data_IF_661825641822
#
_entry.id   IF_661825641822
#
_cell.length_a   1.000
_cell.length_b   1.000
_cell.length_c   1.000
_cell.angle_alpha   90.00
_cell.angle_beta   90.00
_cell.angle_gamma   90.00
#
_symmetry.space_group_name_H-M   'P 1'
#
loop_
_entity.id
_entity.type
_entity.pdbx_description
1 polymer ?
#
# COMPACT_ATOMS: atom_id res chain seq x y z
N UNK A 1 -15.85 5.11 12.29
CA UNK A 1 -14.24 4.89 11.24
C UNK A 1 -14.09 5.61 10.22
N UNK A 2 -13.04 6.31 10.57
CA UNK A 2 -12.22 7.25 9.59
C UNK A 2 -11.28 6.92 8.88
N UNK A 3 -11.36 6.25 8.02
CA UNK A 3 -10.55 5.61 7.26
C UNK A 3 -9.89 7.21 6.09
N UNK A 4 -8.51 6.84 5.96
CA UNK A 4 -7.42 7.46 4.68
C UNK A 4 -7.30 6.65 3.99
N UNK A 5 -7.30 7.18 2.78
CA UNK A 5 -6.90 5.85 1.75
C UNK A 5 -5.29 7.07 1.07
N UNK A 6 -4.64 6.65 1.29
CA UNK A 6 -3.11 6.94 1.04
C UNK A 6 -2.55 6.95 -0.38
N UNK A 7 -2.55 7.44 -1.73
CA UNK A 7 -1.99 7.13 -2.96
C UNK A 7 -1.08 8.15 -3.26
N UNK A 8 0.36 7.84 -3.47
CA UNK A 8 1.29 8.73 -4.28
C UNK A 8 0.62 8.72 -5.60
N UNK A 9 1.40 9.61 -6.13
CA UNK A 9 1.38 9.98 -7.67
C UNK A 9 2.12 10.64 -7.99
N UNK A 10 2.70 10.16 -9.26
CA UNK A 10 4.02 10.97 -10.09
C UNK A 10 3.15 10.41 -11.59
N UNK A 11 2.85 11.28 -12.26
CA UNK A 11 2.63 11.14 -13.93
C UNK A 11 1.96 10.60 -13.75
N UNK A 12 0.35 10.59 -13.33
CA UNK A 12 -0.84 10.11 -12.92
C UNK A 12 -2.19 10.74 -13.35
N UNK A 13 -1.39 11.95 -14.33
CA UNK A 13 -2.76 12.86 -14.68
C UNK A 13 -3.89 12.22 -15.45
N UNK A 14 -4.12 11.27 -15.82
CA UNK A 14 -4.49 10.55 -16.74
C UNK A 14 -5.39 9.64 -15.76
N UNK A 15 -5.39 9.08 -14.47
CA UNK A 15 -6.03 8.73 -13.61
C UNK A 15 -6.72 8.98 -12.63
N UNK A 16 -5.94 9.73 -11.60
CA UNK A 16 -6.54 10.35 -10.74
C UNK A 16 -8.02 11.29 -10.50
N UNK A 17 -8.75 11.44 -11.56
CA UNK A 17 -10.05 11.83 -11.57
C UNK A 17 -10.52 10.61 -11.47
N UNK A 18 -10.46 9.88 -12.26
CA UNK A 18 -11.32 8.47 -11.99
C UNK A 18 -10.73 7.85 -10.84
N UNK A 19 -9.67 7.67 -10.34
CA UNK A 19 -9.23 7.05 -8.89
C UNK A 19 -10.28 7.96 -7.95
N UNK A 20 -9.73 9.02 -7.89
CA UNK A 20 -11.11 9.61 -6.78
C UNK A 20 -11.95 9.12 -6.79
N UNK A 21 -12.63 9.21 -8.01
CA UNK A 21 -14.08 9.17 -7.59
C UNK A 21 -14.41 7.47 -7.47
N UNK A 22 -13.68 6.73 -8.12
CA UNK A 22 -13.85 5.32 -7.77
C UNK A 22 -13.56 4.73 -5.93
N UNK A 23 -12.58 5.12 -5.69
CA UNK A 23 -12.18 5.61 -3.85
C UNK A 23 -13.33 6.05 -3.28
N UNK A 24 -13.75 7.01 -3.51
CA UNK A 24 -14.81 7.69 -2.72
C UNK A 24 -16.20 6.93 -2.36
N UNK A 25 -16.38 6.51 -3.96
CA UNK A 25 -16.90 5.61 -3.76
C UNK A 25 -17.73 4.42 -3.52
N UNK A 26 -16.49 3.83 -2.61
CA UNK A 26 -16.44 2.75 -1.87
C UNK A 26 -15.55 2.92 -0.45
N UNK A 27 -15.70 4.16 -0.28
CA UNK A 27 -15.23 4.29 1.64
C UNK A 27 -16.25 4.88 1.88
N UNK A 28 -16.42 4.36 3.36
CA UNK A 28 -17.58 5.43 4.12
C UNK A 28 -17.69 7.04 4.36
N UNK A 29 -18.97 7.18 4.69
CA UNK A 29 -19.14 8.96 4.61
C UNK A 29 -17.75 10.00 5.12
N UNK A 30 -17.49 9.25 6.20
CA UNK A 30 -16.15 10.11 6.81
C UNK A 30 -14.49 9.29 6.27
N UNK A 31 -14.66 8.69 5.33
CA UNK A 31 -13.34 8.29 4.76
C UNK A 31 -12.93 9.48 3.60
N UNK A 32 -11.41 9.97 4.21
CA UNK A 32 -11.10 10.20 3.12
C UNK A 32 -10.04 9.92 2.12
N UNK A 33 -9.61 10.68 1.50
CA UNK A 33 -8.64 10.50 -0.24
C UNK A 33 -7.66 11.53 0.16
N UNK A 34 -6.33 10.96 0.33
CA UNK A 34 -5.12 12.09 0.72
C UNK A 34 -3.91 11.16 -0.78
N UNK A 35 -4.10 12.21 -1.77
CA UNK A 35 -2.96 11.70 -2.69
C UNK A 35 -1.67 12.52 -2.25
N UNK A 36 -0.54 12.20 -2.87
CA UNK A 36 1.05 12.61 -2.70
C UNK A 36 1.44 12.74 -3.59
N UNK A 37 1.82 13.92 -4.30
CA UNK A 37 2.25 14.65 -5.44
C UNK A 37 3.73 14.86 -5.02
N UNK A 38 4.46 13.81 -5.85
CA UNK A 38 5.77 13.64 -6.01
C UNK A 38 6.91 14.55 -7.13
N UNK A 39 5.68 15.77 -7.20
CA UNK A 39 6.43 17.25 -7.80
C UNK A 39 6.29 16.46 -9.47
N UNK A 40 4.88 16.31 -9.74
CA UNK A 40 4.41 15.29 -11.15
C UNK A 40 4.81 16.62 -12.29
N UNK A 41 5.62 16.55 -13.21
CA UNK A 41 6.02 17.71 -14.34
C UNK A 41 4.59 17.41 -15.84
N UNK A 42 3.90 16.44 -15.22
CA UNK A 42 2.41 16.33 -16.29
C UNK A 42 1.35 17.25 -16.27
N UNK A 43 1.42 17.86 -15.29
CA UNK A 43 0.14 18.51 -14.47
C UNK A 43 -0.77 17.86 -13.47
N UNK A 44 -0.43 16.70 -13.14
CA UNK A 44 -0.97 15.84 -11.78
C UNK A 44 -1.45 16.38 -10.96
N UNK A 45 -0.72 17.55 -10.38
CA UNK A 45 -0.45 18.29 -8.84
C UNK A 45 -1.84 19.00 -8.80
N UNK A 46 -2.03 19.63 -10.18
CA UNK A 46 -3.02 20.20 -10.63
C UNK A 46 -4.46 20.34 -10.90
N UNK A 47 -4.34 18.93 -11.26
CA UNK A 47 -5.45 18.05 -11.77
C UNK A 47 -5.89 17.89 -10.06
N UNK A 48 -5.24 17.64 -9.21
CA UNK A 48 -5.45 16.77 -8.03
C UNK A 48 -6.46 18.63 -7.12
N UNK A 49 -5.37 19.29 -7.57
CA UNK A 49 -6.04 20.61 -6.49
C UNK A 49 -7.56 20.94 -6.96
N UNK A 50 -7.56 21.15 -8.23
CA UNK A 50 -9.08 21.30 -8.52
C UNK A 50 -10.01 20.01 -8.47
N UNK A 51 -9.58 18.86 -8.39
CA UNK A 51 -10.39 17.92 -7.14
C UNK A 51 -10.49 18.33 -5.33
N UNK A 52 -9.63 19.03 -4.81
CA UNK A 52 -9.32 19.42 -3.53
C UNK A 52 -10.36 20.14 -3.50
N UNK A 53 -10.88 21.19 -4.68
CA UNK A 53 -12.07 22.17 -4.48
C UNK A 53 -12.78 21.94 -4.57
N UNK A 54 -13.07 21.22 -5.14
CA UNK A 54 -14.79 20.57 -5.08
C UNK A 54 -15.29 19.36 -4.38
N UNK A 55 -14.26 18.44 -3.77
CA UNK A 55 -14.28 17.57 -2.86
C UNK A 55 -13.86 17.54 -1.95
N UNK A 56 -14.22 17.98 -0.47
CA UNK A 56 -14.01 18.31 0.79
C UNK A 56 -13.47 17.23 1.70
N UNK A 57 -13.40 15.81 1.10
CA UNK A 57 -12.83 14.37 1.43
C UNK A 57 -11.41 14.30 0.55
N UNK A 58 -11.38 15.10 -0.33
CA UNK A 58 -9.84 14.56 -1.30
C UNK A 58 -8.82 15.68 -0.29
N UNK A 59 -7.81 15.37 -0.32
CA UNK A 59 -6.73 16.12 0.00
C UNK A 59 -5.42 15.74 -0.77
N UNK A 60 -4.57 16.76 -0.67
CA UNK A 60 -3.28 16.69 -1.44
C UNK A 60 -2.08 16.96 -0.81
N UNK A 61 -0.61 16.64 -0.45
CA UNK A 61 0.34 16.88 -0.40
C UNK A 61 1.36 16.91 -1.88
N UNK A 62 1.86 18.34 -1.61
CA UNK A 62 2.86 18.27 -2.55
C UNK A 62 4.11 18.15 -2.00
N UNK A 63 4.46 17.45 -2.77
CA UNK A 63 6.38 16.69 -2.10
C UNK A 63 7.44 17.69 -3.01
N UNK A 64 8.45 18.06 -2.85
CA UNK A 64 8.97 18.99 -3.28
C UNK A 64 9.72 17.98 -4.62
N UNK A 65 10.23 16.77 -4.08
CA UNK A 65 11.06 16.01 -5.28
C UNK A 65 10.17 14.62 -4.73
N UNK A 66 10.78 13.57 -5.99
CA UNK A 66 10.76 11.95 -6.07
C UNK A 66 11.58 11.73 -5.48
N UNK A 67 11.21 10.63 -4.11
CA UNK A 67 11.92 10.55 -3.16
C UNK A 67 11.86 8.70 -3.38
N UNK A 68 11.31 8.05 -3.73
CA UNK A 68 10.63 7.03 -3.86
C UNK A 68 9.39 6.35 -3.50
N UNK A 69 9.10 5.94 -3.30
CA UNK A 69 7.22 4.75 -3.38
C UNK A 69 7.47 4.91 -1.81
N UNK A 70 8.67 4.60 -0.79
CA UNK A 70 8.53 4.17 0.48
C UNK A 70 8.72 5.21 0.95
N UNK A 71 9.18 6.67 0.91
CA UNK A 71 9.44 7.49 1.12
C UNK A 71 7.53 8.13 1.19
N UNK A 72 7.47 8.51 0.21
CA UNK A 72 5.72 8.77 -0.41
C UNK A 72 5.13 8.12 0.77
N UNK A 73 4.65 6.84 0.96
CA UNK A 73 4.18 5.91 1.67
C UNK A 73 4.47 6.50 3.28
N UNK A 74 5.69 6.60 3.60
CA UNK A 74 5.93 6.89 5.16
C UNK A 74 5.41 8.62 5.45
N UNK A 75 5.53 9.29 4.22
CA UNK A 75 5.25 11.25 4.69
C UNK A 75 3.51 10.71 4.41
N UNK A 76 2.50 10.27 3.70
CA UNK A 76 1.35 10.02 3.64
C UNK A 76 0.35 9.39 5.19
N UNK A 77 1.42 8.20 5.83
CA UNK A 77 1.11 7.63 6.94
C UNK A 77 1.51 8.65 7.62
N UNK A 78 1.92 9.68 8.05
CA UNK A 78 2.07 10.48 9.19
C UNK A 78 1.68 11.68 8.91
N UNK A 79 1.14 12.13 8.02
CA UNK A 79 -0.28 12.99 7.63
C UNK A 79 -1.46 12.23 8.06
N UNK A 80 -1.89 10.75 7.52
CA UNK A 80 -2.84 10.38 7.76
C UNK A 80 -3.36 10.44 8.97
N UNK A 81 -2.23 9.96 10.08
CA UNK A 81 -2.03 9.83 11.22
C UNK A 81 -2.67 11.54 12.12
N UNK A 82 -2.25 12.03 11.33
CA UNK A 82 -2.15 13.93 12.06
C UNK A 82 -3.91 14.32 11.39
N UNK A 83 -4.81 13.98 10.37
CA UNK A 83 -5.74 13.71 9.50
C UNK A 83 -6.64 13.19 10.69
N UNK A 84 -6.71 13.00 11.86
CA UNK A 84 -6.84 11.73 12.31
C UNK A 84 -7.41 10.26 12.11
N UNK A 85 -6.91 9.94 11.17
CA UNK A 85 -7.11 8.57 10.55
C UNK A 85 -7.24 7.51 11.79
N UNK A 86 -8.64 6.57 11.68
CA UNK A 86 -8.25 5.58 12.53
C UNK A 86 -8.28 4.22 11.63
N UNK A 87 -7.64 4.68 10.48
CA UNK A 87 -6.98 3.15 9.57
C UNK A 87 -6.68 3.82 8.21
N UNK A 88 -5.47 3.44 7.85
CA UNK A 88 -4.86 4.28 6.49
C UNK A 88 -4.68 2.39 5.28
N UNK A 89 -5.20 3.24 4.34
CA UNK A 89 -5.15 2.33 3.26
C UNK A 89 -4.16 2.85 2.27
N UNK A 90 -3.14 2.44 1.87
CA UNK A 90 -1.84 2.34 1.16
C UNK A 90 -2.73 1.57 0.01
N UNK A 91 -2.62 1.91 -1.43
CA UNK A 91 -2.82 1.96 -2.58
C UNK A 91 -2.38 2.70 -4.29
N UNK A 92 -1.92 1.83 -5.36
CA UNK A 92 -1.74 2.42 -6.49
C UNK A 92 -2.55 3.53 -7.12
N UNK A 93 -2.32 4.10 -7.64
CA UNK A 93 -2.56 5.33 -8.83
C UNK A 93 -3.47 4.63 -9.94
N UNK A 94 -2.96 3.47 -10.30
CA UNK A 94 -2.85 2.75 -11.57
C UNK A 94 -3.91 1.98 -12.19
N UNK A 95 -5.19 1.62 -11.08
CA UNK A 95 -5.77 0.94 -11.29
C UNK A 95 -5.22 -0.69 -11.37
N UNK A 96 -4.29 -0.75 -11.11
CA UNK A 96 -4.11 -2.26 -10.70
C UNK A 96 -4.11 -3.03 -9.34
N UNK A 97 -4.72 -2.01 -8.73
CA UNK A 97 -5.37 -2.08 -6.93
C UNK A 97 -7.02 -2.10 -7.76
N UNK A 98 -7.85 -2.55 -7.53
CA UNK A 98 -9.51 -2.09 -7.98
C UNK A 98 -10.12 -1.56 -6.74
N UNK A 99 -10.41 -0.41 -6.12
CA UNK A 99 -11.34 0.36 -5.36
C UNK A 99 -12.13 -0.53 -4.72
N UNK A 100 -13.27 -0.97 -5.39
CA UNK A 100 -13.91 -2.12 -4.90
C UNK A 100 -13.61 -2.94 -3.40
N UNK A 101 -11.81 -3.25 -3.49
CA UNK A 101 -11.89 -4.23 -2.12
C UNK A 101 -11.35 -3.12 -1.32
N UNK A 102 -11.41 -1.96 -1.48
CA UNK A 102 -11.39 -1.26 -0.56
C UNK A 102 -12.22 -1.39 1.01
N UNK A 103 -13.25 -1.65 0.69
CA UNK A 103 -14.23 -1.65 1.97
C UNK A 103 -13.96 -3.43 2.55
N UNK A 104 -13.57 -4.48 1.69
CA UNK A 104 -13.37 -5.85 2.10
C UNK A 104 -11.85 -5.87 2.81
N UNK A 105 -10.90 -4.77 2.31
CA UNK A 105 -9.46 -4.32 3.20
C UNK A 105 -10.13 -4.17 4.64
N UNK A 106 -10.84 -3.19 5.00
CA UNK A 106 -11.46 -2.54 6.11
C UNK A 106 -11.97 -3.59 6.86
N UNK A 107 -12.85 -4.05 6.12
CA UNK A 107 -13.54 -5.44 7.17
C UNK A 107 -13.08 -6.58 8.02
N UNK A 108 -11.60 -6.14 7.21
CA UNK A 108 -10.48 -7.39 7.59
C UNK A 108 -10.30 -6.66 8.99
N UNK A 109 -9.94 -5.68 9.13
CA UNK A 109 -8.72 -5.14 10.21
C UNK A 109 -10.32 -4.58 11.30
N UNK A 110 -11.76 -4.00 11.03
CA UNK A 110 -12.74 -3.65 11.59
C UNK A 110 -12.65 -4.51 12.57
N UNK A 111 -12.53 -5.86 12.73
CA UNK A 111 -13.26 -6.93 13.65
C UNK A 111 -14.38 -6.84 14.00
N UNK A 112 -15.32 -7.66 13.34
CA UNK A 112 -17.12 -7.70 14.20
C UNK A 112 -16.65 -8.05 15.99
N UNK A 113 -17.61 -7.21 16.60
CA UNK A 113 -17.12 -7.76 18.23
C UNK A 113 -18.63 -8.67 17.98
N UNK A 114 -18.77 -9.38 18.63
CA UNK A 114 -17.40 -9.60 20.00
C UNK A 114 -16.35 -10.87 19.56
N UNK A 115 -16.00 -10.96 18.43
CA UNK A 115 -15.26 -11.95 18.69
C UNK A 115 -13.69 -11.84 19.74
N UNK A 116 -13.92 -12.23 20.81
CA UNK A 116 -12.75 -12.61 21.32
C UNK A 116 -11.50 -12.24 21.19
N UNK A 117 -11.18 -12.78 19.76
CA UNK A 117 -9.83 -12.64 18.78
C UNK A 117 -9.35 -11.07 18.43
N UNK A 118 -10.37 -10.30 18.96
CA UNK A 118 -9.71 -8.92 18.10
C UNK A 118 -9.69 -9.13 16.37
N UNK A 119 -9.88 -7.67 15.61
CA UNK A 119 -9.82 -7.72 14.58
C UNK A 119 -8.09 -8.12 13.80
N UNK A 120 -8.28 -7.92 12.84
CA UNK A 120 -6.66 -7.98 12.22
C UNK A 120 -6.14 -6.63 12.42
N UNK A 121 -5.19 -6.16 12.75
CA UNK A 121 -4.07 -5.23 12.95
C UNK A 121 -3.61 -4.44 11.24
N UNK A 122 -3.00 -5.54 10.39
CA UNK A 122 -3.04 -5.47 9.00
C UNK A 122 -3.54 -6.43 8.02
N UNK A 123 -4.17 -5.38 7.16
CA UNK A 123 -4.87 -6.68 5.72
C UNK A 123 -4.34 -6.21 4.84
N UNK A 124 -4.04 -7.09 4.12
CA UNK A 124 -3.25 -7.77 3.00
C UNK A 124 -3.71 -7.74 1.45
N UNK A 125 -3.67 -7.24 0.65
CA UNK A 125 -4.97 -7.30 -0.82
C UNK A 125 -3.70 -8.03 -1.18
N UNK A 126 -4.03 -9.81 -1.05
CA UNK A 126 -2.94 -11.24 -1.69
C UNK A 126 -3.26 -11.47 -3.03
N UNK A 127 -2.28 -11.32 -4.12
CA UNK A 127 -2.95 -12.19 -5.14
C UNK A 127 -2.43 -13.54 -4.89
N UNK A 128 -1.93 -14.16 -4.22
CA UNK A 128 -1.37 -15.30 -3.94
C UNK A 128 -1.79 -16.33 -2.53
N UNK A 129 -3.27 -16.07 -2.01
CA UNK A 129 -4.06 -16.55 -1.48
C UNK A 129 -5.37 -17.12 -2.17
N UNK A 130 -5.75 -18.03 -1.62
CA UNK A 130 -7.23 -18.78 -2.41
C UNK A 130 -7.92 -17.66 -3.05
N UNK A 131 -8.31 -17.58 -4.10
CA UNK A 131 -9.16 -16.86 -4.39
C UNK A 131 -8.70 -15.29 -5.02
N UNK A 132 -7.66 -15.37 -4.82
CA UNK A 132 -6.18 -14.13 -5.24
C UNK A 132 -5.96 -14.47 -6.84
N UNK A 133 -5.69 -13.25 -7.56
CA UNK A 133 -5.48 -13.53 -8.67
C UNK A 133 -4.40 -12.33 -9.24
N UNK A 134 -3.41 -12.68 -10.63
CA UNK A 134 -2.73 -11.78 -11.61
C UNK A 134 -3.35 -11.94 -13.30
N UNK A 135 -4.20 -10.77 -13.30
CA UNK A 135 -4.59 -10.66 -14.69
C UNK A 135 -3.94 -10.32 -15.30
N UNK A 136 -3.62 -9.82 -16.98
CA UNK A 136 -2.32 -9.95 -18.16
C UNK A 136 -1.68 -9.59 -17.65
N UNK A 137 -0.73 -10.61 -16.81
CA UNK A 137 0.92 -10.69 -16.84
C UNK A 137 0.88 -11.92 -17.30
N UNK A 138 2.18 -11.68 -18.40
CA UNK A 138 2.66 -13.06 -18.67
C UNK A 138 3.17 -14.24 -17.41
N UNK A 139 2.86 -15.29 -18.08
CA UNK A 139 3.64 -16.58 -17.16
C UNK A 139 5.08 -16.36 -16.33
N UNK A 140 5.57 -15.89 -17.25
CA UNK A 140 7.07 -15.84 -16.60
C UNK A 140 7.56 -14.56 -15.37
N UNK A 141 6.16 -13.48 -15.39
CA UNK A 141 6.20 -12.84 -14.79
C UNK A 141 5.42 -13.21 -13.55
N UNK A 142 4.64 -13.56 -13.73
CA UNK A 142 3.86 -14.29 -12.45
C UNK A 142 4.88 -15.38 -12.04
N UNK A 143 5.27 -16.68 -12.58
CA UNK A 143 6.58 -17.22 -12.11
C UNK A 143 7.48 -16.63 -10.99
N UNK A 144 7.74 -16.02 -11.76
CA UNK A 144 9.56 -14.83 -10.96
C UNK A 144 8.71 -14.71 -9.70
N UNK A 145 7.52 -13.78 -9.65
CA UNK A 145 7.05 -12.71 -8.57
C UNK A 145 6.66 -14.21 -7.46
N UNK A 146 6.13 -15.34 -8.27
CA UNK A 146 5.69 -16.25 -7.07
C UNK A 146 6.88 -16.75 -6.80
N UNK A 147 7.86 -17.34 -7.17
CA UNK A 147 9.05 -17.76 -6.69
C UNK A 147 9.75 -16.62 -5.93
N UNK A 148 9.97 -15.46 -5.91
CA UNK A 148 10.29 -14.36 -4.90
C UNK A 148 9.89 -14.12 -3.54
N UNK A 149 8.05 -14.29 -3.66
CA UNK A 149 7.16 -14.13 -2.63
C UNK A 149 7.68 -15.68 -1.70
N UNK A 150 7.64 -16.53 -2.39
CA UNK A 150 7.89 -17.92 -1.46
C UNK A 150 9.55 -18.39 -0.82
N UNK A 151 10.24 -17.57 -1.32
CA UNK A 151 11.74 -17.00 -1.07
C UNK A 151 12.03 -15.78 0.28
N UNK A 152 11.38 -14.94 0.05
CA UNK A 152 10.94 -13.46 1.08
C UNK A 152 10.13 -14.49 2.03
N UNK A 153 9.03 -14.96 2.03
CA UNK A 153 8.65 -16.31 3.29
C UNK A 153 9.60 -16.88 3.35
N UNK A 154 10.22 -17.36 3.35
CA UNK A 154 11.16 -18.63 3.83
C UNK A 154 11.67 -18.22 4.23
N UNK A 155 12.62 -16.96 3.69
CA UNK A 155 13.47 -16.17 4.34
C UNK A 155 13.44 -15.93 6.12
N UNK A 156 12.67 -14.82 5.59
CA UNK A 156 12.24 -14.46 6.93
C UNK A 156 11.00 -14.68 7.78
N UNK A 157 11.13 -15.60 7.72
CA UNK A 157 9.87 -16.70 8.74
C UNK A 157 8.60 -15.68 8.52
N UNK A 158 8.17 -15.52 7.91
CA UNK A 158 6.66 -14.55 7.71
C UNK A 158 5.42 -15.50 7.35
N UNK A 159 4.04 -15.18 7.51
CA UNK A 159 3.10 -16.19 7.37
C UNK A 159 2.75 -15.35 6.06
N UNK A 160 3.12 -14.19 5.48
CA UNK A 160 2.72 -13.53 4.87
C UNK A 160 2.69 -14.09 3.04
N UNK A 161 1.52 -14.56 2.22
CA UNK A 161 2.48 -15.44 1.04
C UNK A 161 2.65 -14.19 -0.60
N UNK A 162 2.21 -12.70 -0.12
CA UNK A 162 2.43 -11.74 -0.97
C UNK A 162 3.43 -10.75 -0.30
N UNK A 163 4.58 -10.78 0.02
CA UNK A 163 4.88 -10.04 0.83
C UNK A 163 5.35 -8.41 0.29
N UNK A 164 5.36 -8.61 -0.89
CA UNK A 164 5.07 -7.43 -1.96
C UNK A 164 4.07 -6.78 -2.69
N UNK A 165 3.25 -7.00 -1.90
CA UNK A 165 1.25 -6.72 -2.43
C UNK A 165 1.67 -5.08 -1.60
N UNK A 166 1.47 -4.18 -2.45
CA UNK A 166 0.91 -2.87 -2.21
C UNK A 166 -0.54 -2.28 -1.65
N UNK A 167 -1.17 -3.14 -1.71
CA UNK A 167 -2.85 -2.87 -1.22
C UNK A 167 -3.11 -3.26 0.09
N UNK A 168 -2.61 -2.24 1.25
CA UNK A 168 -3.13 -2.41 2.49
C UNK A 168 -4.16 -1.34 3.16
N UNK A 169 -4.58 -2.36 4.25
CA UNK A 169 -5.03 -1.75 5.37
C UNK A 169 -4.90 -2.02 6.52
N UNK A 170 -4.13 -0.88 7.08
CA UNK A 170 -3.33 -0.76 8.95
C UNK A 170 -4.29 -0.42 9.73
N UNK A 171 -4.77 -0.16 10.68
CA UNK A 171 -5.34 -0.01 11.99
C UNK A 171 -4.64 1.38 12.10
N UNK A 172 -5.31 2.29 13.01
CA UNK A 172 -3.93 3.07 13.90
C UNK A 172 -2.92 2.83 14.75
N UNK A 173 -3.62 1.78 15.83
CA UNK A 173 -2.21 1.18 16.20
C UNK A 173 -1.60 0.76 15.23
N UNK A 174 -1.55 -0.40 14.64
CA UNK A 174 -0.53 -0.92 13.80
C UNK A 174 0.67 0.09 13.47
N UNK A 175 -0.02 1.20 13.14
CA UNK A 175 1.25 2.36 12.21
C UNK A 175 1.84 2.86 13.41
N UNK A 176 1.51 2.97 14.67
CA UNK A 176 1.81 4.09 16.10
C UNK A 176 3.00 2.54 16.82
N UNK A 177 2.60 1.40 16.18
CA UNK A 177 3.09 0.37 16.76
C UNK A 177 4.91 0.23 15.93
N UNK A 178 5.01 0.46 14.93
CA UNK A 178 6.02 0.71 14.55
C UNK A 178 6.73 2.26 14.67
N UNK A 179 6.43 3.34 15.32
CA UNK A 179 7.19 4.18 15.80
C UNK A 179 7.52 5.28 15.06
N UNK A 180 8.84 5.50 15.19
CA UNK A 180 9.72 6.48 14.48
C UNK A 180 10.09 5.83 12.45
N UNK A 181 9.06 5.92 11.76
CA UNK A 181 8.86 5.98 10.45
C UNK A 181 10.35 6.40 9.49
N UNK A 182 11.42 7.12 9.95
CA UNK A 182 12.39 7.36 9.20
C UNK A 182 13.66 6.27 10.03
N UNK A 183 13.10 5.20 10.36
CA UNK A 183 14.02 3.88 10.20
C UNK A 183 13.57 3.52 9.22
N UNK A 184 12.58 3.73 8.37
CA UNK A 184 12.44 2.77 7.40
C UNK A 184 13.17 3.41 6.47
N UNK A 185 13.77 2.55 5.85
CA UNK A 185 15.29 3.21 4.88
C UNK A 185 14.96 2.32 3.52
N UNK A 186 14.09 1.77 3.54
CA UNK A 186 13.23 0.93 2.37
C UNK A 186 12.97 1.72 1.23
N UNK A 187 13.35 1.29 -0.25
CA UNK A 187 12.74 2.20 -1.48
C UNK A 187 12.14 1.57 -2.12
N UNK A 188 11.28 1.27 -2.72
CA UNK A 188 10.12 0.64 -3.95
C UNK A 188 9.52 -0.21 -3.24
N UNK A 189 9.28 -1.65 -3.88
CA UNK A 189 9.11 -2.61 -3.35
C UNK A 189 9.62 -3.09 -2.11
N UNK A 190 11.05 -3.48 -1.64
CA UNK A 190 11.72 -3.99 -0.59
C UNK A 190 10.30 -3.29 0.75
N UNK A 191 10.15 -1.59 0.65
CA UNK A 191 9.19 -1.30 1.46
C UNK A 191 8.14 -2.07 2.29
N UNK A 192 7.45 -2.44 1.09
CA UNK A 192 6.29 -3.70 1.51
C UNK A 192 7.20 -4.80 2.47
N UNK A 193 7.93 -5.56 1.85
CA UNK A 193 8.25 -6.40 2.37
C UNK A 193 9.32 -6.04 3.95
N UNK A 194 9.89 -4.84 4.17
CA UNK A 194 10.20 -4.34 5.67
C UNK A 194 9.20 -4.03 6.24
N UNK A 195 8.04 -3.41 5.64
CA UNK A 195 6.64 -3.24 6.24
C UNK A 195 6.04 -4.51 6.98
N UNK A 196 5.81 -5.59 6.66
CA UNK A 196 5.25 -6.86 6.92
C UNK A 196 5.95 -7.66 8.00
N UNK A 197 7.37 -7.43 7.57
CA UNK A 197 8.48 -8.24 8.96
C UNK A 197 8.36 -7.51 9.62
N UNK A 198 8.46 -5.80 9.86
CA UNK A 198 8.39 -5.42 11.30
C UNK A 198 7.47 -5.46 12.07
N UNK A 199 5.95 -5.14 10.99
CA UNK A 199 4.37 -5.10 11.91
C UNK A 199 4.67 -7.01 12.51
N UNK A 200 4.91 -7.69 11.26
CA UNK A 200 4.62 -9.38 12.15
C UNK A 200 5.50 -9.55 13.25
N UNK A 201 7.29 -9.11 13.53
CA UNK A 201 8.33 -9.05 14.33
C UNK A 201 7.47 -8.29 15.67
N UNK A 202 6.93 -7.46 15.97
CA UNK A 202 6.29 -6.68 16.53
C UNK A 202 5.43 -7.48 17.49
N UNK A 203 4.40 -8.34 16.80
CA UNK A 203 3.76 -9.52 17.28
C UNK A 203 1.74 -8.67 16.63
N UNK A 204 2.02 -7.66 15.79
CA UNK A 204 0.84 -7.57 15.49
C UNK A 204 0.02 -9.26 14.16
N UNK A 205 -1.13 -8.79 14.24
CA UNK A 205 -2.32 -9.84 13.16
C UNK A 205 -2.40 -9.29 11.88
N UNK A 206 -1.45 -10.22 11.54
CA UNK A 206 -1.46 -9.76 9.91
C UNK A 206 -2.04 -10.90 8.94
N UNK A 207 -3.57 -10.31 8.41
CA UNK A 207 -4.36 -11.48 7.63
C UNK A 207 -4.28 -10.85 5.76
N UNK A 208 -4.36 -12.09 5.12
CA UNK A 208 -4.17 -11.54 3.73
C UNK A 208 -5.99 -12.07 3.02
N UNK A 209 -6.62 -10.64 2.49
CA UNK A 209 -7.27 -10.38 1.40
C UNK A 209 -7.64 -10.91 -0.05
N UNK A 210 -7.59 -12.02 -0.44
CA UNK A 210 -7.81 -11.83 -1.90
C UNK A 210 -8.51 -10.79 -2.79
N UNK A 211 -6.97 -10.60 -3.67
CA UNK A 211 -7.73 -9.53 -4.85
C UNK A 211 -7.53 -9.92 -6.06
N UNK A 212 -7.72 -9.34 -7.11
CA UNK A 212 -7.73 -9.50 -8.57
C UNK A 212 -6.28 -8.20 -8.90
N UNK A 213 -5.25 -8.60 -9.21
CA UNK A 213 -4.44 -7.70 -8.77
C UNK A 213 -4.28 -7.25 -11.38
N UNK A 214 -4.80 -6.77 -11.69
CA UNK A 214 -4.65 -6.09 -13.24
C UNK A 214 -3.48 -5.57 -13.45
N UNK A 215 -3.69 -5.77 -14.91
CA UNK A 215 -2.04 -4.64 -15.39
C UNK A 215 -2.48 -3.59 -15.76
N UNK A 216 -1.79 -2.01 -15.51
CA UNK A 216 -2.08 -1.19 -15.53
C UNK A 216 -2.82 -0.42 -16.72
N UNK A 217 -4.12 0.78 -16.33
CA UNK A 217 -4.49 0.87 -17.86
C UNK A 217 -3.46 1.85 -18.67
N UNK A 218 -2.30 2.48 -17.66
CA UNK A 218 -1.23 3.15 -18.45
C UNK A 218 -0.18 3.51 -17.56
N UNK A 219 0.96 3.48 -18.80
CA UNK A 219 2.52 3.40 -18.09
C UNK A 219 3.00 2.41 -18.33
N UNK A 220 4.37 2.66 -18.45
CA UNK A 220 5.54 1.57 -18.53
C UNK A 220 5.66 0.85 -16.97
N UNK A 221 5.73 -0.46 -17.18
CA UNK A 221 6.30 -1.20 -15.80
C UNK A 221 7.89 -0.26 -15.33
N UNK A 222 8.05 -0.30 -14.01
CA UNK A 222 9.01 0.26 -13.45
C UNK A 222 10.29 -1.30 -12.83
N UNK A 223 9.81 -2.12 -13.62
CA UNK A 223 10.39 -3.13 -12.67
C UNK A 223 11.83 -3.44 -13.59
N UNK A 224 12.94 -3.14 -12.75
CA UNK A 224 14.15 -3.66 -13.29
C UNK A 224 14.97 -4.48 -12.75
N UNK A 225 15.76 -5.18 -13.27
CA UNK A 225 16.93 -6.05 -12.39
C UNK A 225 17.37 -5.25 -11.05
N UNK A 226 17.73 -4.13 -11.12
CA UNK A 226 17.96 -3.50 -9.69
C UNK A 226 17.47 -3.68 -8.53
N UNK A 227 15.62 -3.64 -9.25
CA UNK A 227 15.11 -4.24 -8.01
C UNK A 227 14.90 -5.15 -7.36
N UNK A 228 15.30 -5.88 -8.28
CA UNK A 228 15.37 -7.71 -7.77
C UNK A 228 16.01 -7.57 -6.86
N UNK A 229 17.99 -7.41 -7.37
CA UNK A 229 18.56 -7.34 -6.40
C UNK A 229 18.85 -6.34 -5.01
N UNK A 230 18.21 -5.37 -5.05
CA UNK A 230 17.23 -4.51 -3.80
C UNK A 230 16.55 -5.08 -2.88
N UNK A 231 15.59 -6.31 -3.90
CA UNK A 231 14.95 -6.81 -2.64
C UNK A 231 15.88 -7.97 -2.09
N UNK A 232 16.66 -8.73 -2.60
CA UNK A 232 17.11 -9.42 -2.22
C UNK A 232 18.18 -9.31 -0.96
N UNK A 233 19.43 -7.83 -0.98
CA UNK A 233 19.89 -7.52 -0.23
C UNK A 233 19.08 -6.85 1.11
N UNK A 234 17.73 -6.60 0.94
CA UNK A 234 16.63 -6.31 1.42
C UNK A 234 16.79 -7.29 2.82
N UNK A 235 16.56 -8.23 2.35
CA UNK A 235 15.66 -9.84 2.97
C UNK A 235 16.67 -10.20 3.88
N UNK A 236 17.95 -10.41 3.05
CA UNK A 236 19.30 -10.51 4.14
C UNK A 236 19.67 -9.46 5.09
N UNK A 237 19.08 -8.06 5.04
CA UNK A 237 19.18 -6.98 6.09
C UNK A 237 18.45 -7.66 7.01
N UNK A 238 17.59 -8.02 6.32
CA UNK A 238 16.33 -7.74 7.36
C UNK A 238 16.87 -9.38 8.25
N UNK A 239 16.84 -10.00 7.75
CA UNK A 239 17.58 -11.35 8.32
C UNK A 239 18.38 -11.41 9.01
N UNK A 240 19.48 -11.04 9.17
CA UNK A 240 20.90 -10.91 9.79
C UNK A 240 21.33 -9.65 9.89
N UNK A 241 20.72 -8.30 9.79
CA UNK A 241 21.33 -7.12 10.28
C UNK A 241 20.60 -7.07 11.57
N UNK A 242 22.04 -6.51 12.85
CA UNK A 242 21.87 -5.96 13.99
C UNK A 242 20.67 -5.05 14.06
N UNK A 243 20.09 -5.01 14.81
CA UNK A 243 19.08 -4.22 15.53
C UNK A 243 20.24 -2.97 16.37
#
# INVERSE_FOLDING_TARGET
MKPVVVIPTYNERENVEAMAAAVLANLPPEGQLLFLDDNSPDGTGAVIDAICAREGRVHVMHREKKEGLGRAYVAGFAEALRMGATHVIEMDCDFSHDPKDVPRLLAAVAGRPPSRDGGADVAIGSRYVKGGKCVGWPFRRWLISRAGGIFIRFMLGTPVKDPTGGFKCFTRRALETLGDFSTIKSFGYSFQMEMNFRMWKAGLKLVEVPITFSERRAGTSKISGSIAVESLKMVFKLKFGRR
#
